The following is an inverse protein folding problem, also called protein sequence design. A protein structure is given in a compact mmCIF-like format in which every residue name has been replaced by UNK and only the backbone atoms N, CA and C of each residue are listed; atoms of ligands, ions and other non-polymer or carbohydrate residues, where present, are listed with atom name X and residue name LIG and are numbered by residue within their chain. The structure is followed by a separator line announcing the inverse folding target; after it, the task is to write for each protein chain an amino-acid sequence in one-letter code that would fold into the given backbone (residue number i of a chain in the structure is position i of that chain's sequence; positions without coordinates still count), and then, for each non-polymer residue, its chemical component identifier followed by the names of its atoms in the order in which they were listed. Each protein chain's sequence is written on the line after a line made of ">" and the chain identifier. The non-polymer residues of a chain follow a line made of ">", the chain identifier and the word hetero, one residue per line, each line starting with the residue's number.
data_IF_256091979037
#
_entry.id   IF_256091979037
#
_cell.length_a   1.000
_cell.length_b   1.000
_cell.length_c   1.000
_cell.angle_alpha   90.00
_cell.angle_beta   90.00
_cell.angle_gamma   90.00
#
_symmetry.space_group_name_H-M   'P 1'
#
loop_
_entity.id
_entity.type
_entity.pdbx_description
1 polymer ?
#
# COMPACT_ATOMS: atom_id res chain seq x y z
N UNK A 1 -24.89 3.13 -26.64
CA UNK A 1 -23.55 2.24 -26.30
C UNK A 1 -22.55 2.89 -24.97
N UNK A 2 -23.12 2.25 -23.84
CA UNK A 2 -22.50 2.32 -22.39
C UNK A 2 -21.08 2.93 -22.73
N UNK A 3 -20.71 4.35 -22.46
CA UNK A 3 -19.36 5.13 -22.20
C UNK A 3 -19.33 3.63 -21.11
N UNK A 4 -17.98 3.11 -21.75
CA UNK A 4 -16.93 2.17 -21.10
C UNK A 4 -15.80 3.05 -20.08
N UNK A 5 -16.49 3.46 -19.16
CA UNK A 5 -15.32 4.14 -18.15
C UNK A 5 -14.48 2.99 -18.10
N UNK A 6 -13.46 3.84 -18.85
CA UNK A 6 -12.02 3.23 -18.68
C UNK A 6 -11.08 3.45 -17.53
N UNK A 7 -11.50 2.32 -16.62
CA UNK A 7 -11.03 2.05 -15.14
C UNK A 7 -9.77 2.36 -15.00
N UNK A 8 -8.66 2.69 -14.66
CA UNK A 8 -7.59 2.70 -15.33
C UNK A 8 -6.67 1.26 -14.78
N UNK A 9 -6.05 0.77 -15.51
CA UNK A 9 -5.28 -0.42 -15.56
C UNK A 9 -4.63 -0.59 -13.72
N UNK A 10 -5.22 -0.03 -13.08
CA UNK A 10 -4.12 0.31 -11.48
C UNK A 10 -5.06 -0.27 -10.45
N UNK A 11 -3.97 -1.34 -9.75
CA UNK A 11 -4.60 -1.86 -8.55
C UNK A 11 -4.94 -0.99 -7.71
N UNK A 12 -6.50 -1.40 -7.26
CA UNK A 12 -7.15 -0.98 -6.36
C UNK A 12 -6.75 -1.11 -5.04
N UNK A 13 -6.62 -0.05 -4.15
CA UNK A 13 -6.45 0.52 -2.85
C UNK A 13 -7.17 0.31 -1.82
N UNK A 14 -7.53 -1.18 -0.70
CA UNK A 14 -8.49 -0.82 -0.05
C UNK A 14 -7.92 -0.45 1.64
N UNK A 15 -8.28 0.58 1.95
CA UNK A 15 -7.52 1.34 2.82
C UNK A 15 -8.51 0.66 3.89
N UNK A 16 -7.97 -0.04 5.45
CA UNK A 16 -9.44 -0.63 6.21
C UNK A 16 -8.79 -0.40 7.76
N UNK A 17 -9.44 0.09 8.79
CA UNK A 17 -9.14 0.07 9.90
C UNK A 17 -7.43 -1.07 10.69
N UNK A 18 -7.85 -2.50 9.68
CA UNK A 18 -7.15 -3.09 9.97
C UNK A 18 -5.48 -3.22 9.34
N UNK A 19 -5.55 -2.55 8.17
CA UNK A 19 -4.89 -2.89 7.30
C UNK A 19 -4.99 -1.95 5.67
N UNK A 20 -4.17 -2.25 4.87
CA UNK A 20 -4.02 -1.99 3.21
C UNK A 20 -4.30 -3.39 2.79
N UNK A 21 -5.40 -3.57 2.00
CA UNK A 21 -5.71 -4.31 0.99
C UNK A 21 -5.43 -3.82 -0.34
N UNK A 22 -4.36 -4.47 -1.37
CA UNK A 22 -3.89 -4.42 -2.19
C UNK A 22 -4.44 -5.44 -3.70
N UNK A 23 -5.79 -4.98 -4.31
CA UNK A 23 -6.48 -5.75 -5.12
C UNK A 23 -5.62 -5.76 -6.45
N UNK A 24 -6.08 -6.66 -7.23
CA UNK A 24 -6.20 -6.20 -8.96
C UNK A 24 -6.88 -5.51 -9.58
N UNK A 25 -6.12 -5.14 -10.32
CA UNK A 25 -7.54 -3.67 -11.07
C UNK A 25 -8.40 -4.32 -12.43
N UNK A 26 -8.22 -5.80 -12.71
CA UNK A 26 -9.02 -6.53 -13.31
C UNK A 26 -9.87 -7.16 -12.72
N UNK A 27 -9.29 -7.94 -11.39
CA UNK A 27 -10.05 -8.55 -10.61
C UNK A 27 -11.25 -7.83 -9.92
N UNK A 28 -11.14 -6.57 -9.22
CA UNK A 28 -12.26 -5.68 -8.72
C UNK A 28 -13.35 -5.22 -9.80
N UNK A 29 -12.71 -5.18 -11.21
CA UNK A 29 -13.99 -4.69 -12.28
C UNK A 29 -14.53 -6.09 -12.16
N UNK A 30 -13.91 -7.33 -12.00
CA UNK A 30 -14.71 -8.63 -11.96
C UNK A 30 -16.07 -9.10 -11.29
N UNK A 31 -15.29 -9.27 -10.29
CA UNK A 31 -15.74 -9.46 -8.82
C UNK A 31 -15.09 -8.69 -7.41
N UNK A 32 -16.11 -7.94 -6.80
CA UNK A 32 -15.30 -6.97 -6.05
C UNK A 32 -15.03 -7.83 -4.51
N UNK A 33 -15.09 -9.33 -4.58
CA UNK A 33 -15.26 -10.32 -3.39
C UNK A 33 -13.85 -11.57 -3.66
N UNK A 34 -13.30 -10.91 -4.47
CA UNK A 34 -12.14 -11.09 -5.25
C UNK A 34 -10.99 -11.12 -3.86
N UNK A 35 -10.29 -12.27 -3.41
CA UNK A 35 -9.06 -11.97 -2.51
C UNK A 35 -8.47 -11.00 -2.97
N UNK A 36 -7.66 -10.20 -2.08
CA UNK A 36 -6.51 -8.98 -2.15
C UNK A 36 -5.26 -10.05 -2.85
N UNK A 37 -4.39 -9.46 -3.27
CA UNK A 37 -3.41 -9.98 -4.24
C UNK A 37 -2.31 -9.86 -2.66
N UNK A 38 -2.85 -9.20 -2.27
CA UNK A 38 -1.56 -8.94 -0.71
C UNK A 38 -2.07 -7.93 -0.02
N UNK A 39 -1.66 -8.46 1.60
CA UNK A 39 -2.87 -7.50 2.50
C UNK A 39 -1.86 -7.27 4.01
N UNK A 40 -1.49 -5.94 3.85
CA UNK A 40 -0.97 -5.14 5.01
C UNK A 40 -1.32 -5.15 6.08
N UNK A 41 -1.16 -5.88 7.29
CA UNK A 41 -1.47 -5.54 8.31
C UNK A 41 -1.19 -4.11 9.21
N UNK A 42 -1.84 -3.69 10.15
CA UNK A 42 -1.73 -2.43 11.00
C UNK A 42 -0.64 -3.20 11.95
N UNK A 43 0.35 -3.11 12.57
CA UNK A 43 0.86 -4.04 13.52
C UNK A 43 2.55 -2.79 14.27
N UNK A 44 3.23 -2.95 15.16
CA UNK A 44 4.38 -2.49 15.48
C UNK A 44 5.51 -3.40 14.73
N UNK A 45 6.32 -2.51 14.17
CA UNK A 45 7.58 -3.14 13.70
C UNK A 45 7.07 -3.35 11.45
N UNK A 46 5.82 -3.44 11.78
CA UNK A 46 5.04 -4.08 10.07
C UNK A 46 5.72 -2.50 9.51
N UNK A 47 4.73 -2.90 8.04
CA UNK A 47 5.65 -1.94 7.20
C UNK A 47 4.41 -0.95 7.08
N UNK A 48 3.01 -1.30 7.47
CA UNK A 48 1.80 -0.51 8.37
C UNK A 48 1.93 -0.40 9.90
N UNK A 49 2.67 0.42 10.23
CA UNK A 49 3.02 0.56 11.95
C UNK A 49 1.44 1.21 12.08
N UNK A 50 0.96 2.09 11.16
CA UNK A 50 -0.18 3.00 11.42
C UNK A 50 -1.70 2.81 10.69
N UNK A 51 -2.30 3.32 11.17
CA UNK A 51 -3.83 3.01 9.73
C UNK A 51 -3.27 3.63 8.91
N UNK A 52 -3.90 3.30 7.95
CA UNK A 52 -3.38 3.98 6.69
C UNK A 52 -5.10 4.55 6.55
N UNK A 53 -5.11 5.61 6.10
CA UNK A 53 -6.18 6.67 5.89
C UNK A 53 -6.53 6.66 4.39
N UNK A 54 -6.02 7.32 3.63
CA UNK A 54 -6.12 6.57 1.67
C UNK A 54 -5.06 6.48 1.33
N UNK A 55 -4.80 5.79 0.24
CA UNK A 55 -3.84 6.19 -1.13
C UNK A 55 -3.66 7.57 -1.36
N UNK A 56 -2.90 8.56 -1.47
CA UNK A 56 -2.43 9.21 -2.28
C UNK A 56 -2.35 9.77 -3.42
N UNK A 57 -1.75 8.53 -4.55
CA UNK A 57 -1.44 8.42 -5.77
C UNK A 57 -0.97 7.19 -5.97
N UNK A 58 -0.67 7.01 -7.30
CA UNK A 58 -0.09 5.59 -8.08
C UNK A 58 0.29 5.89 -9.27
N UNK A 59 1.64 6.27 -9.53
CA UNK A 59 2.45 6.54 -10.24
C UNK A 59 3.53 4.86 -11.23
N UNK A 60 2.31 4.36 -11.57
CA UNK A 60 2.94 2.96 -12.44
C UNK A 60 3.07 2.12 -10.98
N UNK A 61 3.82 1.61 -11.19
CA UNK A 61 4.07 0.01 -9.99
C UNK A 61 4.47 0.95 -8.63
N UNK A 62 4.27 2.24 -8.34
CA UNK A 62 4.62 2.76 -7.22
C UNK A 62 3.49 3.64 -6.77
N UNK A 63 3.00 3.04 -5.16
CA UNK A 63 1.89 3.42 -4.56
C UNK A 63 2.20 4.39 -3.54
N UNK A 64 1.62 5.54 -3.57
CA UNK A 64 1.39 6.61 -2.16
C UNK A 64 0.38 6.21 -1.25
N UNK A 65 0.88 5.55 0.34
CA UNK A 65 -0.63 6.10 1.32
C UNK A 65 -0.20 6.87 2.28
N UNK A 66 -0.99 7.72 2.72
CA UNK A 66 -1.13 8.70 3.80
C UNK A 66 -1.82 8.00 4.96
N UNK A 67 -0.66 7.58 6.07
CA UNK A 67 -1.44 7.37 7.81
C UNK A 67 -1.94 8.21 8.51
N UNK A 68 -2.33 7.96 9.62
CA UNK A 68 -2.97 8.85 10.50
C UNK A 68 -2.04 9.50 11.25
N UNK A 69 -0.64 9.52 11.75
CA UNK A 69 0.23 10.32 12.01
C UNK A 69 0.78 11.14 10.80
N UNK A 70 0.42 11.32 9.63
CA UNK A 70 1.18 12.17 8.98
C UNK A 70 2.12 11.64 8.30
N UNK A 71 2.76 10.35 8.66
CA UNK A 71 3.25 9.30 7.64
C UNK A 71 3.02 9.09 6.25
N UNK A 72 3.63 9.10 5.08
CA UNK A 72 3.32 8.91 3.79
C UNK A 72 4.30 7.70 3.40
N UNK A 73 3.58 6.56 3.14
CA UNK A 73 4.36 4.90 2.73
C UNK A 73 4.50 4.92 1.54
N UNK A 74 5.66 4.89 0.60
CA UNK A 74 5.62 4.64 -0.83
C UNK A 74 5.79 3.42 -1.27
N UNK A 75 5.03 2.80 -1.80
CA UNK A 75 5.39 1.62 -2.11
C UNK A 75 5.41 1.19 -3.20
N UNK A 76 7.04 0.60 -3.86
CA UNK A 76 7.38 0.14 -5.26
C UNK A 76 7.11 -1.42 -5.67
N UNK A 77 6.49 -1.92 -6.11
CA UNK A 77 6.29 -2.82 -6.48
C UNK A 77 7.17 -3.60 -7.36
N UNK A 78 7.69 -2.85 -8.24
CA UNK A 78 9.16 -3.24 -9.09
C UNK A 78 10.00 -3.69 -8.21
N UNK A 79 10.59 -2.95 -7.72
CA UNK A 79 11.57 -3.02 -6.82
C UNK A 79 11.27 -4.13 -5.93
N UNK A 80 10.09 -4.50 -4.91
CA UNK A 80 9.83 -4.99 -3.81
C UNK A 80 10.35 -4.29 -2.44
N UNK A 81 10.45 -2.78 -2.61
CA UNK A 81 10.84 -1.85 -1.81
C UNK A 81 10.01 -0.72 -1.09
N UNK A 82 9.29 -0.36 0.67
CA UNK A 82 9.15 0.61 0.95
C UNK A 82 9.93 1.24 1.51
N UNK A 83 9.36 2.69 1.57
CA UNK A 83 9.78 3.62 2.32
C UNK A 83 8.53 4.63 2.68
N UNK A 84 9.30 4.83 4.41
CA UNK A 84 8.13 5.73 5.17
C UNK A 84 8.74 7.41 5.21
N UNK A 85 8.02 8.02 4.41
CA UNK A 85 8.65 9.25 4.74
C UNK A 85 7.68 10.15 5.74
N UNK A 86 8.01 10.71 6.57
CA UNK A 86 7.87 11.17 7.99
C UNK A 86 8.04 12.67 8.23
N UNK A 87 7.49 13.45 9.64
CA UNK A 87 8.27 14.65 10.00
C UNK A 87 9.29 14.00 10.81
N UNK A 88 9.66 12.99 10.76
CA UNK A 88 10.90 12.19 11.68
C UNK A 88 11.81 11.81 10.80
N UNK A 89 12.09 12.07 9.55
CA UNK A 89 12.49 11.81 7.87
C UNK A 89 11.91 10.82 7.08
N UNK A 90 13.19 10.21 6.39
CA UNK A 90 12.74 8.98 5.74
C UNK A 90 13.72 8.03 6.13
N UNK A 91 12.21 6.87 6.06
CA UNK A 91 13.06 5.38 6.45
C UNK A 91 12.52 4.49 5.32
N UNK A 92 13.35 3.39 5.42
CA UNK A 92 13.10 2.40 4.40
C UNK A 92 12.91 0.94 5.01
N UNK A 93 11.56 0.29 4.88
CA UNK A 93 11.63 -1.12 5.41
C UNK A 93 12.60 -2.21 5.50
N UNK A 94 12.85 -2.88 6.65
CA UNK A 94 14.00 -3.56 6.62
C UNK A 94 14.04 -4.84 5.39
N UNK A 95 12.56 -5.34 5.09
CA UNK A 95 12.66 -6.25 4.21
C UNK A 95 11.74 -5.91 2.76
N UNK A 96 11.30 -6.64 1.82
CA UNK A 96 10.51 -6.38 0.76
C UNK A 96 9.05 -6.04 1.79
N UNK A 97 7.89 -5.57 0.46
CA UNK A 97 7.00 -5.02 1.07
C UNK A 97 6.37 -6.65 0.86
N UNK A 98 6.60 -7.70 0.26
CA UNK A 98 6.39 -9.02 0.64
C UNK A 98 6.21 -9.54 2.46
N UNK A 99 7.42 -9.19 3.17
CA UNK A 99 7.41 -8.85 3.97
C UNK A 99 7.09 -8.51 5.05
N UNK A 100 6.39 -7.42 4.50
CA UNK A 100 5.59 -6.56 5.28
C UNK A 100 4.54 -5.91 6.82
N UNK A 101 4.64 -7.62 6.64
CA UNK A 101 4.02 -7.69 8.46
C UNK A 101 4.67 -8.97 9.12
N UNK A 102 6.18 -8.94 8.62
CA UNK A 102 6.90 -10.00 9.52
C UNK A 102 7.43 -9.05 10.67
N UNK A 103 7.32 -7.71 10.98
CA UNK A 103 7.70 -6.82 12.29
C UNK A 103 9.08 -6.45 12.30
N UNK A 104 9.66 -6.85 10.91
CA UNK A 104 11.26 -6.36 10.87
C UNK A 104 11.48 -4.75 11.24
N UNK A 105 10.51 -4.23 11.11
CA UNK A 105 10.86 -2.52 11.49
C UNK A 105 11.33 -1.71 10.24
N UNK A 106 11.63 -0.51 10.41
CA UNK A 106 12.85 0.30 9.53
C UNK A 106 14.01 0.47 10.10
N UNK A 107 14.51 0.96 9.01
CA UNK A 107 15.90 1.44 8.78
C UNK A 107 15.70 3.16 8.42
N UNK A 108 17.17 3.75 8.87
CA UNK A 108 16.96 5.23 7.93
C UNK A 108 17.67 4.66 6.45
N UNK A 109 17.19 5.52 5.61
CA UNK A 109 16.71 5.71 4.07
C UNK A 109 17.91 6.11 3.75
#
# INVERSE_FOLDING_TARGET
>A
MADFLELPDKPYLNCTEAGLAVLDADQVKRDISSPPLFVLKVGPGNLLEQRPLKASGQDGEVVVVQCEGGATLRLDFDDDVATKSGPDGDFRYKGGISDGNDGLGFMPA
#
